data_IF_510871009990
#
_entry.id   IF_510871009990
#
_cell.length_a   1.000
_cell.length_b   1.000
_cell.length_c   1.000
_cell.angle_alpha   90.00
_cell.angle_beta   90.00
_cell.angle_gamma   90.00
#
_symmetry.space_group_name_H-M   'P 1'
#
loop_
_entity.id
_entity.type
_entity.pdbx_description
1 polymer ?
#
# COMPACT_ATOMS: atom_id res chain seq x y z
N UNK A 1 -55.24 17.69 35.93
CA UNK A 1 -55.25 19.18 36.58
C UNK A 1 -54.65 19.85 34.90
N UNK A 2 -55.69 19.97 34.12
CA UNK A 2 -56.68 21.40 33.83
C UNK A 2 -54.86 22.58 33.29
N UNK A 3 -54.81 22.84 32.20
CA UNK A 3 -55.73 23.54 31.13
C UNK A 3 -54.88 23.84 29.88
N UNK A 4 -55.06 23.41 28.70
CA UNK A 4 -56.04 24.56 27.51
C UNK A 4 -55.48 25.87 27.08
N UNK A 5 -55.54 25.35 25.62
CA UNK A 5 -55.72 26.95 24.53
C UNK A 5 -54.84 28.16 24.32
N UNK A 6 -54.58 28.70 23.34
CA UNK A 6 -55.94 28.80 22.20
C UNK A 6 -55.03 29.61 20.84
N UNK A 7 -54.92 29.01 20.22
CA UNK A 7 -55.10 29.66 18.31
C UNK A 7 -55.29 30.85 18.56
N UNK A 8 -54.49 31.54 17.51
CA UNK A 8 -55.26 32.56 16.73
C UNK A 8 -54.99 32.95 15.12
N UNK A 9 -55.50 32.80 14.06
CA UNK A 9 -55.21 33.24 12.55
C UNK A 9 -55.95 34.88 12.36
N UNK A 10 -55.31 35.02 11.29
CA UNK A 10 -55.95 36.28 10.34
C UNK A 10 -55.08 36.74 9.36
N UNK A 11 -55.43 36.03 8.37
CA UNK A 11 -55.88 36.74 7.51
C UNK A 11 -55.13 38.23 6.01
N UNK A 12 -55.26 37.52 4.82
CA UNK A 12 -54.73 38.73 4.07
C UNK A 12 -55.51 39.88 3.91
N UNK A 13 -55.26 40.59 2.63
CA UNK A 13 -55.70 40.93 1.76
C UNK A 13 -55.21 41.14 0.31
N UNK A 14 -55.80 40.89 -0.21
CA UNK A 14 -55.39 41.64 -2.23
C UNK A 14 -55.67 43.11 -2.17
N UNK A 15 -54.76 43.30 -3.31
CA UNK A 15 -55.28 44.15 -4.57
C UNK A 15 -54.25 44.82 -5.52
N UNK A 16 -54.54 44.07 -6.31
CA UNK A 16 -54.66 44.64 -8.05
C UNK A 16 -54.35 45.89 -8.50
N UNK A 17 -53.87 45.51 -9.68
CA UNK A 17 -53.95 46.92 -10.91
C UNK A 17 -53.08 47.90 -10.75
N UNK A 18 -52.66 48.08 -12.09
CA UNK A 18 -52.74 48.67 -12.97
C UNK A 18 -51.66 48.57 -14.20
N UNK A 19 -52.05 48.50 -15.40
CA UNK A 19 -51.31 48.76 -16.66
C UNK A 19 -50.63 50.00 -17.11
N UNK A 20 -49.64 49.72 -17.45
CA UNK A 20 -49.27 51.26 -18.65
C UNK A 20 -48.89 50.70 -19.79
N UNK A 21 -49.20 50.79 -20.56
CA UNK A 21 -48.25 50.87 -22.13
C UNK A 21 -47.71 52.18 -22.65
N UNK A 22 -46.45 51.70 -23.21
CA UNK A 22 -45.56 52.78 -23.88
C UNK A 22 -44.85 51.81 -25.16
N UNK A 23 -45.00 52.18 -25.96
CA UNK A 23 -44.51 52.15 -27.22
C UNK A 23 -43.35 53.37 -27.33
N UNK A 24 -42.39 52.41 -28.28
CA UNK A 24 -41.30 53.19 -29.04
C UNK A 24 -40.20 53.56 -29.23
N UNK A 25 -39.52 52.74 -30.53
CA UNK A 25 -38.48 53.35 -31.00
C UNK A 25 -37.01 52.24 -31.26
N UNK A 26 -37.42 51.75 -32.75
CA UNK A 26 -35.69 50.69 -32.93
C UNK A 26 -34.57 51.76 -32.96
N UNK A 27 -33.91 51.18 -32.54
CA UNK A 27 -32.43 51.84 -32.90
C UNK A 27 -31.34 50.36 -32.98
N UNK A 28 -30.99 50.17 -34.11
CA UNK A 28 -30.45 49.07 -34.68
C UNK A 28 -28.96 49.83 -34.28
N UNK A 29 -28.32 49.04 -33.29
CA UNK A 29 -27.23 49.77 -33.36
C UNK A 29 -25.92 48.22 -33.18
N UNK A 30 -25.76 48.01 -34.79
CA UNK A 30 -24.81 46.95 -34.42
C UNK A 30 -23.02 47.03 -33.88
N UNK A 31 -23.53 46.45 -33.24
CA UNK A 31 -21.97 45.97 -31.90
C UNK A 31 -21.41 44.95 -32.93
N UNK A 32 -20.56 45.47 -33.40
CA UNK A 32 -18.89 44.43 -34.26
C UNK A 32 -18.34 44.17 -32.62
N UNK A 33 -18.44 43.09 -32.42
CA UNK A 33 -17.86 41.89 -31.42
C UNK A 33 -16.80 42.06 -32.31
N UNK A 34 -15.28 42.40 -31.56
CA UNK A 34 -14.26 42.29 -31.69
C UNK A 34 -13.82 40.60 -31.01
N UNK A 35 -13.80 39.50 -31.94
CA UNK A 35 -13.71 38.42 -31.08
C UNK A 35 -12.07 38.62 -30.78
N UNK A 36 -11.61 39.14 -30.02
CA UNK A 36 -10.20 39.05 -29.24
C UNK A 36 -9.81 37.67 -29.40
N UNK A 37 -8.53 37.09 -29.66
CA UNK A 37 -8.27 35.92 -29.78
C UNK A 37 -7.95 35.32 -28.73
N UNK A 38 -8.27 34.32 -27.78
CA UNK A 38 -8.59 33.39 -27.16
C UNK A 38 -7.09 32.89 -27.00
N UNK A 39 -6.26 33.63 -26.44
CA UNK A 39 -4.35 32.64 -26.44
C UNK A 39 -4.95 31.57 -25.90
N UNK A 40 -5.07 30.39 -26.51
CA UNK A 40 -4.70 28.88 -25.62
C UNK A 40 -3.70 29.20 -25.33
N UNK A 41 -3.81 29.06 -23.72
CA UNK A 41 -2.85 28.68 -22.78
C UNK A 41 -2.10 27.53 -23.42
N UNK A 42 -0.79 28.07 -23.89
CA UNK A 42 0.11 26.35 -24.35
C UNK A 42 0.37 25.71 -23.46
N UNK A 43 0.34 24.36 -23.15
CA UNK A 43 0.28 23.39 -22.82
C UNK A 43 1.17 23.25 -21.28
N UNK A 44 0.75 23.35 -20.16
CA UNK A 44 1.65 22.86 -19.03
C UNK A 44 2.36 22.09 -19.38
N UNK A 45 3.51 22.69 -19.20
CA UNK A 45 4.78 21.18 -19.04
C UNK A 45 4.28 20.50 -18.18
N UNK A 46 3.49 18.81 -17.92
CA UNK A 46 3.39 18.41 -17.36
C UNK A 46 4.30 18.35 -15.95
N UNK A 47 3.90 18.57 -14.75
CA UNK A 47 4.31 18.52 -13.37
C UNK A 47 4.68 16.94 -13.56
N UNK A 48 6.41 16.70 -13.20
CA UNK A 48 6.25 15.47 -13.89
C UNK A 48 6.12 14.97 -11.80
N UNK A 49 5.75 13.70 -12.26
CA UNK A 49 5.42 12.72 -10.64
C UNK A 49 5.99 12.67 -9.98
N UNK A 50 5.52 13.38 -8.39
CA UNK A 50 6.89 13.45 -7.36
C UNK A 50 5.97 11.86 -6.41
N UNK A 51 7.02 10.58 -6.39
CA UNK A 51 6.99 10.03 -5.68
C UNK A 51 7.64 9.93 -4.52
N UNK A 52 6.69 8.93 -3.40
CA UNK A 52 7.11 8.58 -2.28
C UNK A 52 6.88 7.05 -1.77
N UNK A 53 8.04 6.44 -1.29
CA UNK A 53 7.58 4.97 -0.87
C UNK A 53 7.78 4.98 0.72
N UNK A 54 6.72 4.42 1.03
CA UNK A 54 6.79 4.26 2.19
C UNK A 54 6.48 2.26 2.71
N UNK A 55 7.88 2.00 3.50
CA UNK A 55 7.59 0.35 4.29
C UNK A 55 8.77 -0.09 4.91
N UNK A 56 8.29 -1.43 5.06
CA UNK A 56 9.39 -2.02 5.66
C UNK A 56 10.76 -2.71 5.10
N UNK A 57 11.22 -4.46 5.29
CA UNK A 57 11.94 -4.60 4.93
C UNK A 57 11.70 -5.17 3.27
N UNK A 58 10.86 -5.23 2.81
CA UNK A 58 9.72 -5.65 1.31
C UNK A 58 9.80 -5.09 0.70
N UNK A 59 9.91 -3.54 1.29
CA UNK A 59 10.33 -1.92 0.06
C UNK A 59 11.73 -1.48 0.20
N UNK A 60 12.62 -2.07 1.36
CA UNK A 60 13.53 -1.29 1.31
C UNK A 60 14.80 -2.33 0.62
N UNK A 61 14.57 -3.55 0.48
CA UNK A 61 15.83 -4.36 -0.01
C UNK A 61 16.89 -5.08 0.71
N UNK A 62 16.69 -5.21 2.00
CA UNK A 62 17.84 -5.40 2.75
C UNK A 62 19.23 -7.08 1.46
N UNK A 63 20.12 -6.46 2.04
CA UNK A 63 20.90 -7.42 1.34
C UNK A 63 21.41 -7.10 -0.21
N UNK A 64 20.71 -6.43 -0.68
CA UNK A 64 20.51 -6.06 -1.99
C UNK A 64 21.50 -5.02 -2.34
N UNK A 65 22.24 -5.77 -4.02
CA UNK A 65 23.39 -4.06 -3.94
C UNK A 65 23.08 -3.53 -4.93
N UNK A 66 22.91 -1.63 -4.80
CA UNK A 66 23.77 -0.78 -3.75
C UNK A 66 23.16 -0.96 -2.60
N UNK A 67 23.01 -0.67 -1.48
CA UNK A 67 22.92 -0.92 -0.20
C UNK A 67 23.20 0.91 -0.02
N UNK A 68 22.18 1.45 -0.10
CA UNK A 68 22.36 3.28 0.16
C UNK A 68 21.97 3.73 1.48
N UNK A 69 21.43 3.18 2.17
CA UNK A 69 21.43 3.40 3.30
C UNK A 69 20.95 2.49 4.52
N UNK A 70 22.68 2.40 5.41
CA UNK A 70 22.76 1.08 5.92
C UNK A 70 21.73 0.72 7.27
N UNK A 71 21.64 1.95 8.16
CA UNK A 71 20.55 1.91 8.92
C UNK A 71 19.11 1.45 9.04
N UNK A 72 18.80 1.13 7.42
CA UNK A 72 17.59 1.15 7.07
C UNK A 72 17.61 -0.33 6.33
N UNK A 73 19.10 -0.69 6.17
CA UNK A 73 19.20 -1.56 5.00
C UNK A 73 18.40 -1.60 3.69
N UNK A 74 18.45 -0.02 2.66
CA UNK A 74 18.16 -0.07 1.69
C UNK A 74 18.82 -0.04 0.08
N UNK A 75 18.29 -0.34 0.31
CA UNK A 75 19.04 -0.93 -1.74
C UNK A 75 18.24 0.52 -2.82
N UNK A 76 19.47 1.07 -3.21
CA UNK A 76 18.65 1.69 -5.09
C UNK A 76 18.37 0.43 -5.87
N UNK A 77 18.30 -0.82 -5.27
CA UNK A 77 18.01 -1.73 -6.77
C UNK A 77 16.34 -2.72 -6.29
N UNK A 78 15.93 -1.75 -5.11
CA UNK A 78 14.62 -2.58 -4.76
C UNK A 78 13.57 -1.92 -5.26
N UNK A 79 12.42 -2.39 -5.41
CA UNK A 79 11.41 -2.10 -6.57
C UNK A 79 10.84 -0.64 -5.80
N UNK A 80 10.80 0.14 -5.47
CA UNK A 80 10.62 1.34 -5.45
C UNK A 80 11.27 2.36 -6.04
N UNK A 81 12.42 1.97 -6.10
CA UNK A 81 13.75 2.68 -7.09
C UNK A 81 13.45 2.67 -8.64
N UNK A 82 13.41 0.97 -8.70
CA UNK A 82 13.09 0.34 -10.22
C UNK A 82 11.52 1.27 -10.75
N UNK A 83 10.84 1.41 -9.95
CA UNK A 83 8.99 1.73 -10.18
C UNK A 83 9.70 3.26 -10.96
N UNK A 84 10.44 4.27 -10.19
CA UNK A 84 10.77 5.11 -10.05
C UNK A 84 11.43 6.20 -11.18
N UNK A 85 12.82 4.68 -11.84
CA UNK A 85 13.49 4.96 -12.70
C UNK A 85 12.83 4.73 -14.20
N UNK A 86 11.82 3.99 -13.69
CA UNK A 86 10.94 3.44 -15.50
C UNK A 86 9.57 4.75 -15.79
N UNK A 87 9.46 5.33 -14.24
CA UNK A 87 8.73 6.65 -14.38
C UNK A 87 9.05 7.47 -14.93
N UNK A 88 10.43 7.81 -14.46
CA UNK A 88 11.11 9.33 -14.67
C UNK A 88 10.56 10.21 -13.79
N UNK A 89 10.17 9.45 -12.91
CA UNK A 89 9.82 10.32 -11.39
C UNK A 89 10.48 11.99 -11.53
N UNK A 90 9.39 12.84 -11.16
CA UNK A 90 10.16 13.90 -10.91
C UNK A 90 11.09 14.15 -9.69
N UNK A 91 10.62 13.65 -8.81
CA UNK A 91 10.98 13.22 -7.37
C UNK A 91 10.81 11.70 -7.09
N UNK A 92 11.63 11.69 -6.56
CA UNK A 92 11.61 10.40 -5.55
C UNK A 92 11.58 10.58 -4.12
N UNK A 93 11.85 9.93 -3.18
CA UNK A 93 11.99 9.68 -1.54
C UNK A 93 11.53 8.63 -1.26
N UNK A 94 12.48 7.56 -1.35
CA UNK A 94 12.20 6.49 -0.62
C UNK A 94 12.51 6.45 0.77
N UNK A 95 11.82 6.02 1.64
CA UNK A 95 11.64 6.32 3.52
C UNK A 95 11.63 4.97 4.04
N UNK A 96 11.39 4.14 3.31
CA UNK A 96 11.41 2.37 3.95
C UNK A 96 12.55 1.83 4.89
N UNK A 97 12.38 1.39 5.86
CA UNK A 97 13.06 1.12 6.55
C UNK A 97 13.27 -0.51 6.83
N UNK A 98 14.37 -1.41 7.06
CA UNK A 98 14.08 -2.93 7.49
C UNK A 98 13.91 -2.93 8.78
N UNK A 99 12.61 -4.17 9.42
CA UNK A 99 11.89 -4.45 10.32
C UNK A 99 10.91 -2.41 10.19
N UNK A 100 11.14 -1.73 10.00
CA UNK A 100 9.57 -1.10 10.15
C UNK A 100 8.22 -1.84 10.08
N UNK A 101 7.75 -1.29 11.56
CA UNK A 101 6.14 -1.68 11.98
C UNK A 101 5.42 -0.37 11.20
N UNK A 102 4.26 -0.74 11.82
CA UNK A 102 3.18 0.85 11.50
C UNK A 102 3.35 1.95 11.99
N UNK A 103 3.93 1.45 13.55
CA UNK A 103 4.42 2.34 14.31
C UNK A 103 5.43 3.63 13.74
N UNK A 104 6.56 3.10 12.92
CA UNK A 104 7.66 4.00 12.33
C UNK A 104 6.93 5.30 11.30
N UNK A 105 5.73 4.94 11.12
CA UNK A 105 5.05 5.86 10.10
C UNK A 105 5.21 6.64 11.19
N UNK A 106 4.99 6.74 12.67
CA UNK A 106 4.58 8.16 13.36
C UNK A 106 6.24 8.62 14.15
N UNK A 107 7.11 7.25 14.69
CA UNK A 107 8.02 7.26 15.51
C UNK A 107 9.35 7.19 14.78
N UNK A 108 10.15 8.04 14.61
CA UNK A 108 11.56 7.69 14.42
C UNK A 108 12.23 6.54 14.21
N UNK A 109 12.85 5.86 13.62
CA UNK A 109 13.71 4.38 13.82
C UNK A 109 15.34 4.96 13.87
N UNK A 110 15.45 4.31 14.69
CA UNK A 110 17.11 4.93 15.33
C UNK A 110 17.38 6.53 14.90
N UNK A 111 18.40 6.74 13.65
CA UNK A 111 18.56 8.06 13.15
C UNK A 111 17.65 8.35 12.04
N UNK A 112 16.75 7.64 11.28
CA UNK A 112 15.51 8.04 10.33
C UNK A 112 14.66 8.67 11.12
N UNK A 113 14.14 9.80 10.39
CA UNK A 113 12.61 10.79 11.01
C UNK A 113 11.47 9.43 10.52
N UNK A 114 10.30 9.84 11.28
CA UNK A 114 8.83 9.11 11.01
C UNK A 114 8.53 9.21 9.40
N UNK A 115 8.47 7.87 8.96
CA UNK A 115 7.92 8.30 7.62
C UNK A 115 7.07 8.80 6.69
N UNK A 116 6.33 9.23 7.41
CA UNK A 116 5.16 9.69 7.10
C UNK A 116 5.61 11.28 6.95
N UNK A 117 6.41 11.54 7.47
CA UNK A 117 7.04 13.26 7.15
C UNK A 117 7.84 13.56 5.92
N UNK A 118 7.91 12.43 4.97
CA UNK A 118 8.03 11.95 4.11
C UNK A 118 6.99 13.10 2.82
N UNK A 119 5.79 12.23 3.09
CA UNK A 119 4.44 12.70 2.48
C UNK A 119 4.63 14.22 2.52
N UNK A 120 4.15 14.96 1.16
CA UNK A 120 3.72 16.28 1.34
C UNK A 120 2.35 16.48 0.46
N UNK A 121 1.83 17.82 0.85
CA UNK A 121 0.88 18.38 -0.20
C UNK A 121 0.43 17.63 -1.22
N UNK A 122 1.65 18.33 -2.04
CA UNK A 122 2.27 17.84 -3.23
C UNK A 122 2.42 16.52 -4.33
N UNK A 123 2.92 15.70 -2.78
CA UNK A 123 3.11 14.43 -3.52
C UNK A 123 2.03 13.87 -4.20
N UNK A 124 2.56 13.12 -5.45
CA UNK A 124 1.33 12.52 -6.62
C UNK A 124 1.38 11.04 -7.29
N UNK A 125 2.08 10.19 -5.93
CA UNK A 125 2.27 8.83 -6.24
C UNK A 125 2.92 8.53 -4.32
N UNK A 126 1.88 7.72 -3.59
CA UNK A 126 2.73 6.78 -2.91
C UNK A 126 2.63 5.58 -3.00
N UNK A 127 3.34 4.96 -2.50
CA UNK A 127 3.39 3.30 -2.21
C UNK A 127 3.86 2.80 -0.73
N UNK A 128 2.65 1.84 -0.40
CA UNK A 128 3.01 1.35 1.15
C UNK A 128 3.01 0.24 1.49
N UNK A 129 3.98 -0.14 1.74
CA UNK A 129 4.36 -2.10 1.84
C UNK A 129 4.76 -1.90 3.30
N UNK A 130 3.53 -2.25 4.30
CA UNK A 130 3.40 -2.36 5.53
C UNK A 130 2.69 -3.71 6.88
N UNK A 131 3.15 -3.87 7.54
CA UNK A 131 2.39 -4.74 8.23
C UNK A 131 3.22 -6.52 8.54
N UNK A 132 4.10 -6.65 7.55
CA UNK A 132 4.96 -7.60 8.10
C UNK A 132 5.36 -7.93 9.35
N UNK A 133 5.82 -7.27 10.04
CA UNK A 133 6.51 -6.81 11.31
C UNK A 133 5.76 -6.53 12.25
N UNK A 134 4.29 -5.91 12.35
CA UNK A 134 3.22 -5.78 12.85
C UNK A 134 2.72 -7.42 13.59
N UNK A 135 2.62 -8.10 12.55
CA UNK A 135 2.28 -9.76 12.89
C UNK A 135 3.23 -10.38 13.58
N UNK A 136 4.54 -10.06 13.16
CA UNK A 136 5.54 -10.36 13.61
C UNK A 136 6.72 -11.58 13.49
N UNK A 137 7.07 -11.03 11.55
CA UNK A 137 7.40 -12.26 10.70
C UNK A 137 8.36 -12.52 11.21
N UNK A 138 9.48 -11.92 11.66
CA UNK A 138 10.69 -12.73 12.23
C UNK A 138 10.78 -13.92 13.43
N UNK A 139 9.91 -13.37 14.48
CA UNK A 139 9.62 -14.14 15.42
C UNK A 139 8.80 -15.30 15.44
N UNK A 140 8.18 -15.08 13.77
CA UNK A 140 6.96 -16.34 13.49
C UNK A 140 8.24 -17.04 12.77
N UNK A 141 8.99 -16.99 11.98
CA UNK A 141 9.90 -17.77 11.06
C UNK A 141 10.90 -17.95 12.18
N UNK A 142 11.08 -17.50 13.14
CA UNK A 142 12.47 -18.41 14.35
C UNK A 142 12.32 -19.14 15.35
N UNK A 143 10.29 -19.09 15.42
CA UNK A 143 9.38 -19.93 16.48
C UNK A 143 9.42 -21.26 15.61
N UNK A 144 8.70 -20.91 14.21
CA UNK A 144 8.51 -22.60 13.23
C UNK A 144 9.81 -23.50 12.91
N UNK A 145 10.83 -22.55 12.84
CA UNK A 145 12.38 -23.32 13.03
C UNK A 145 12.52 -24.02 13.82
N UNK A 146 12.61 -23.36 14.36
CA UNK A 146 12.77 -23.99 16.31
C UNK A 146 11.77 -24.86 16.40
N UNK A 147 10.69 -25.12 16.94
CA UNK A 147 10.06 -25.92 16.88
C UNK A 147 10.02 -27.25 15.78
N UNK A 148 10.31 -26.89 14.35
CA UNK A 148 10.16 -28.15 13.53
C UNK A 148 11.28 -28.78 13.62
N UNK A 149 12.41 -28.34 14.40
CA UNK A 149 13.94 -29.59 14.62
C UNK A 149 13.05 -30.66 15.45
N UNK A 150 12.28 -30.28 16.23
CA UNK A 150 11.99 -31.56 17.08
C UNK A 150 10.44 -32.55 16.77
N UNK A 151 10.10 -31.82 15.65
CA UNK A 151 9.00 -32.68 14.47
C UNK A 151 8.74 -32.22 13.36
N UNK A 152 10.18 -32.66 12.40
CA UNK A 152 9.21 -32.97 11.01
C UNK A 152 8.46 -32.87 9.70
N UNK A 153 7.74 -33.89 10.58
CA UNK A 153 6.64 -34.51 9.39
C UNK A 153 5.21 -34.21 10.15
N UNK A 154 5.19 -33.02 11.06
CA UNK A 154 4.33 -33.14 11.92
C UNK A 154 3.68 -31.32 11.61
N UNK A 155 3.02 -30.82 12.29
CA UNK A 155 2.46 -29.19 12.25
C UNK A 155 2.89 -28.66 13.86
N UNK A 156 4.07 -28.93 14.42
CA UNK A 156 4.23 -27.64 15.61
C UNK A 156 4.43 -26.51 15.48
N UNK A 157 4.12 -26.10 14.70
CA UNK A 157 4.20 -24.61 14.62
C UNK A 157 2.64 -24.10 14.69
N UNK A 158 2.20 -24.84 13.80
CA UNK A 158 0.54 -24.53 14.12
C UNK A 158 -0.17 -24.94 15.12
N UNK A 159 0.58 -25.87 15.66
CA UNK A 159 -0.10 -26.36 17.30
C UNK A 159 -0.10 -25.50 18.36
N UNK A 160 1.49 -24.58 18.04
CA UNK A 160 1.97 -24.09 19.28
C UNK A 160 0.88 -22.43 18.98
N UNK A 161 0.87 -21.92 17.93
CA UNK A 161 -0.14 -20.37 17.52
C UNK A 161 -1.49 -20.84 17.44
N UNK A 162 -1.86 -22.07 17.64
CA UNK A 162 -3.62 -22.47 18.15
C UNK A 162 -3.86 -22.99 19.25
N UNK A 163 -2.59 -23.04 20.41
CA UNK A 163 -2.88 -24.13 21.36
C UNK A 163 -3.90 -23.24 22.58
N UNK A 164 -4.42 -22.16 22.35
CA UNK A 164 -5.50 -21.29 23.21
C UNK A 164 -6.68 -21.85 22.70
N UNK A 165 -6.92 -22.50 21.51
CA UNK A 165 -8.10 -22.61 20.52
C UNK A 165 -8.30 -21.72 19.80
N UNK A 166 -7.39 -20.40 19.75
CA UNK A 166 -7.94 -19.38 18.88
C UNK A 166 -6.13 -19.24 18.15
N UNK A 167 -6.21 -19.16 16.81
CA UNK A 167 -5.25 -18.64 15.91
C UNK A 167 -4.60 -17.36 16.55
N UNK A 168 -3.86 -17.37 16.91
CA UNK A 168 -2.85 -16.11 16.86
C UNK A 168 -2.41 -15.65 16.19
N UNK A 169 -2.26 -15.49 15.04
CA UNK A 169 -1.50 -15.29 13.69
C UNK A 169 -2.57 -14.77 13.04
N UNK A 170 -3.81 -15.39 13.30
CA UNK A 170 -5.04 -14.45 12.62
C UNK A 170 -5.44 -13.51 13.44
N UNK A 171 -5.22 -13.32 14.85
CA UNK A 171 -5.75 -12.33 15.61
C UNK A 171 -4.48 -11.28 15.21
N UNK A 172 -2.93 -11.37 15.64
CA UNK A 172 -2.18 -10.26 15.00
C UNK A 172 -2.40 -9.73 13.83
N UNK A 173 -3.12 -10.69 12.77
CA UNK A 173 -3.62 -9.48 11.16
C UNK A 173 -4.61 -9.36 11.67
N UNK A 174 -5.75 -9.33 12.33
CA UNK A 174 -6.77 -8.76 12.72
C UNK A 174 -6.53 -7.31 13.28
N UNK A 175 -5.58 -7.05 14.13
CA UNK A 175 -5.16 -6.36 15.01
C UNK A 175 -4.31 -5.17 14.83
N UNK A 176 -3.76 -5.72 13.13
CA UNK A 176 -2.83 -5.10 12.12
C UNK A 176 -3.79 -4.34 11.03
N UNK A 177 -4.60 -4.47 10.91
CA UNK A 177 -5.80 -3.95 10.18
C UNK A 177 -5.98 -2.63 10.44
N UNK A 178 -6.75 -2.19 11.43
CA UNK A 178 -6.88 -0.60 12.71
C UNK A 178 -5.58 0.25 12.06
N UNK A 179 -4.25 -0.52 12.16
CA UNK A 179 -2.84 -0.02 12.74
C UNK A 179 -2.94 0.69 10.91
N UNK A 180 -3.00 0.09 9.91
CA UNK A 180 -2.64 0.45 7.95
C UNK A 180 -4.09 1.51 7.74
N UNK A 181 -5.54 0.87 8.73
CA UNK A 181 -6.23 1.78 8.10
C UNK A 181 -5.77 3.30 8.56
N UNK A 182 -4.99 3.71 9.73
CA UNK A 182 -4.40 4.49 10.27
C UNK A 182 -3.41 4.96 9.24
N UNK A 183 -2.50 4.78 8.84
CA UNK A 183 -1.59 4.73 8.17
C UNK A 183 -2.10 5.11 6.49
N UNK A 184 -2.52 4.92 6.02
CA UNK A 184 -3.94 5.19 4.64
C UNK A 184 -4.55 6.61 4.98
N UNK A 185 -4.97 6.58 6.07
CA UNK A 185 -5.49 7.37 6.24
C UNK A 185 -4.72 8.94 6.54
N UNK A 186 -4.19 8.91 7.42
CA UNK A 186 -2.48 9.76 7.60
C UNK A 186 -1.72 10.16 6.31
N UNK A 187 -1.70 9.58 5.19
CA UNK A 187 -1.23 9.29 3.99
C UNK A 187 -2.29 10.55 3.01
N UNK A 188 -3.45 9.95 2.97
CA UNK A 188 -4.57 10.67 2.19
C UNK A 188 -4.82 12.12 2.72
N UNK A 189 -4.87 12.52 4.27
CA UNK A 189 -4.61 13.43 4.73
C UNK A 189 -3.38 14.71 4.34
N UNK A 190 -2.15 14.14 4.70
CA UNK A 190 -1.35 14.74 4.26
C UNK A 190 -1.24 15.28 2.75
N UNK A 191 -1.54 14.63 1.33
CA UNK A 191 -1.38 13.89 0.20
C UNK A 191 -3.09 13.53 -0.57
N UNK A 192 -4.01 14.67 -0.33
CA UNK A 192 -5.24 14.22 -1.10
C UNK A 192 -5.37 13.64 -2.28
N UNK A 193 -4.37 14.53 -3.58
CA UNK A 193 -4.43 14.02 -4.70
C UNK A 193 -3.55 12.87 -5.03
N UNK A 194 -2.75 12.18 -3.82
CA UNK A 194 -1.96 11.56 -4.59
C UNK A 194 -2.78 9.85 -4.39
N UNK A 195 -2.05 9.53 -5.72
CA UNK A 195 -2.53 7.82 -5.99
C UNK A 195 -1.87 6.75 -4.89
N UNK A 196 -2.34 6.43 -3.93
CA UNK A 196 -2.11 5.39 -3.08
C UNK A 196 -1.84 4.15 -2.94
N UNK A 197 -0.68 3.80 -3.41
CA UNK A 197 -1.03 1.94 -3.17
C UNK A 197 -0.61 1.33 -2.45
N UNK A 198 -1.27 0.02 -2.16
CA UNK A 198 -1.26 -1.01 -0.88
C UNK A 198 -0.16 -1.64 -1.53
N UNK A 199 0.66 -1.94 -1.79
CA UNK A 199 1.72 -3.40 -2.13
C UNK A 199 1.64 -4.27 -1.39
N UNK A 200 1.70 -5.39 -1.74
CA UNK A 200 1.28 -6.79 -1.01
C UNK A 200 2.76 -7.58 -1.02
N UNK A 201 2.71 -8.52 -0.03
CA UNK A 201 3.99 -9.23 0.22
C UNK A 201 4.35 -10.55 -1.17
N UNK A 202 4.97 -11.00 -1.50
CA UNK A 202 5.39 -12.34 -2.37
C UNK A 202 5.13 -13.49 -1.78
N UNK A 203 5.31 -14.48 -2.60
CA UNK A 203 4.86 -16.09 -2.39
C UNK A 203 5.89 -16.86 -1.64
N UNK A 204 6.21 -16.62 -0.56
CA UNK A 204 7.19 -16.85 0.26
C UNK A 204 7.40 -18.11 0.55
N UNK A 205 6.23 -19.21 0.00
CA UNK A 205 6.48 -20.34 0.02
C UNK A 205 5.67 -21.65 -1.11
N UNK A 206 6.02 -22.32 -1.13
CA UNK A 206 5.08 -22.93 -2.31
C UNK A 206 3.53 -22.89 -1.87
N UNK A 207 3.08 -22.37 -3.45
CA UNK A 207 1.25 -21.99 -3.32
C UNK A 207 0.50 -23.26 -3.36
N UNK A 208 0.81 -24.44 -3.28
CA UNK A 208 0.71 -25.73 -3.39
C UNK A 208 1.02 -26.77 -1.48
N UNK A 209 1.72 -25.84 -1.14
CA UNK A 209 1.70 -25.87 0.34
C UNK A 209 2.85 -27.20 0.67
N UNK A 210 3.55 -27.89 -0.42
CA UNK A 210 4.70 -28.34 -0.61
C UNK A 210 5.90 -27.90 0.46
N UNK A 211 6.36 -28.53 1.62
CA UNK A 211 7.96 -28.76 2.01
C UNK A 211 8.99 -28.84 1.20
N UNK A 212 10.28 -27.94 1.90
CA UNK A 212 11.71 -27.74 1.03
C UNK A 212 12.66 -28.26 1.98
N UNK A 213 12.11 -28.81 3.22
CA UNK A 213 13.27 -29.16 4.42
C UNK A 213 14.57 -29.93 3.47
N UNK A 214 15.75 -29.33 3.88
CA UNK A 214 16.32 -28.62 4.64
C UNK A 214 16.86 -27.03 4.67
N UNK A 215 16.15 -26.63 3.19
CA UNK A 215 16.23 -25.22 2.90
C UNK A 215 15.69 -24.54 3.68
N UNK A 216 14.33 -24.81 3.53
CA UNK A 216 13.66 -24.34 4.43
C UNK A 216 13.07 -25.19 5.82
N UNK A 217 14.01 -24.72 6.87
CA UNK A 217 13.47 -25.61 8.47
C UNK A 217 12.39 -25.34 8.67
N UNK A 218 10.76 -25.68 8.08
CA UNK A 218 9.84 -25.76 8.83
C UNK A 218 9.46 -27.31 8.37
N UNK A 219 8.25 -27.60 9.66
CA UNK A 219 7.60 -29.06 9.59
C UNK A 219 6.56 -29.24 8.56
N UNK A 220 6.97 -30.22 7.55
CA UNK A 220 6.07 -30.61 6.27
C UNK A 220 4.48 -29.63 6.49
N UNK A 221 3.89 -30.11 8.05
CA UNK A 221 2.16 -30.09 7.78
C UNK A 221 2.39 -28.19 8.06
N UNK A 222 3.57 -27.88 8.35
CA UNK A 222 3.65 -26.18 9.19
C UNK A 222 3.34 -25.30 7.85
N UNK A 223 4.08 -25.81 6.04
CA UNK A 223 4.12 -25.20 5.34
C UNK A 223 2.62 -24.45 4.61
N UNK A 224 1.88 -25.81 4.27
CA UNK A 224 0.08 -25.09 4.01
C UNK A 224 -0.23 -23.77 5.01
N UNK A 225 -0.03 -24.04 6.67
CA UNK A 225 -0.46 -22.83 7.96
C UNK A 225 0.19 -21.58 7.35
N UNK A 226 1.48 -22.09 7.19
CA UNK A 226 2.36 -20.16 7.24
C UNK A 226 2.21 -19.65 5.63
N UNK A 227 1.80 -20.57 4.60
CA UNK A 227 1.40 -19.77 3.46
C UNK A 227 0.29 -18.96 3.50
N UNK A 228 -0.78 -19.63 4.06
CA UNK A 228 -2.15 -19.28 4.46
C UNK A 228 -2.35 -18.59 5.15
N UNK A 229 -1.02 -17.98 6.42
CA UNK A 229 -1.09 -16.70 6.61
C UNK A 229 -0.62 -15.36 5.89
N UNK A 230 0.38 -15.71 5.25
CA UNK A 230 0.92 -14.72 4.62
C UNK A 230 -0.40 -13.96 3.54
N UNK A 231 -1.10 -15.45 2.86
CA UNK A 231 -2.29 -15.04 1.44
C UNK A 231 -2.97 -14.38 3.09
N UNK A 232 -3.32 -14.44 4.22
CA UNK A 232 -4.16 -13.54 4.65
C UNK A 232 -3.89 -12.36 5.51
N UNK A 233 -2.81 -11.94 5.42
CA UNK A 233 -2.35 -10.59 5.58
C UNK A 233 -2.58 -9.92 4.19
N UNK A 234 -2.12 -10.77 3.04
CA UNK A 234 -2.47 -9.65 1.59
C UNK A 234 -3.98 -9.70 1.84
N UNK A 235 -4.66 -10.77 2.50
CA UNK A 235 -6.31 -10.42 1.90
C UNK A 235 -6.65 -9.20 2.91
N UNK A 236 -6.20 -9.16 4.17
CA UNK A 236 -6.52 -7.96 4.82
C UNK A 236 -6.17 -6.89 4.57
N UNK A 237 -4.58 -6.74 3.48
CA UNK A 237 -4.07 -5.51 3.09
C UNK A 237 -5.57 -5.08 1.75
N UNK A 238 -5.34 -5.76 1.06
CA UNK A 238 -6.44 -5.32 -0.19
C UNK A 238 -7.76 -5.02 0.68
N UNK A 239 -8.16 -5.69 1.82
CA UNK A 239 -9.43 -5.03 2.24
C UNK A 239 -9.20 -3.98 2.55
N UNK A 240 -8.43 -3.56 3.48
CA UNK A 240 -8.43 -2.12 4.41
C UNK A 240 -8.10 -1.25 3.46
N UNK A 241 -7.08 -1.37 2.01
CA UNK A 241 -6.82 -0.68 0.94
C UNK A 241 -7.77 0.14 0.54
N UNK A 242 -8.76 -0.74 -0.13
CA UNK A 242 -9.91 -0.43 -1.05
C UNK A 242 -11.14 0.21 0.07
N UNK A 243 -11.08 -0.07 1.40
CA UNK A 243 -11.96 0.45 2.57
C UNK A 243 -11.48 1.92 2.76
N UNK A 244 -10.09 2.22 2.69
CA UNK A 244 -9.78 3.68 2.43
C UNK A 244 -9.59 4.35 1.33
N UNK A 245 -9.59 4.23 0.13
CA UNK A 245 -9.72 4.82 -0.88
C UNK A 245 -7.98 4.47 -1.48
N UNK A 246 -7.57 3.39 -1.30
CA UNK A 246 -5.87 3.12 -1.77
C UNK A 246 -6.31 1.50 -2.74
N UNK A 247 -5.55 1.85 -3.38
CA UNK A 247 -5.58 0.51 -4.60
C UNK A 247 -4.55 -0.72 -4.39
N UNK A 248 -4.82 -1.65 -4.05
CA UNK A 248 -3.92 -2.90 -3.71
C UNK A 248 -3.34 -3.21 -4.93
N UNK A 249 -2.05 -3.92 -4.80
CA UNK A 249 -0.99 -4.27 -5.76
C UNK A 249 -0.81 -5.83 -5.61
N UNK A 250 -0.92 -6.32 -6.02
CA UNK A 250 -0.75 -8.14 -6.09
C UNK A 250 0.56 -8.40 -6.59
N UNK A 251 1.30 -8.53 -5.47
CA UNK A 251 2.69 -9.20 -5.71
C UNK A 251 2.96 -10.55 -5.24
N UNK A 252 2.09 -11.29 -4.70
CA UNK A 252 2.02 -12.78 -4.51
C UNK A 252 1.58 -13.84 -5.90
N UNK A 253 0.29 -13.69 -6.49
CA UNK A 253 0.01 -13.99 -7.85
C UNK A 253 1.33 -14.07 -8.76
N UNK A 254 2.06 -12.90 -9.17
CA UNK A 254 2.83 -13.16 -10.08
C UNK A 254 4.54 -13.74 -9.99
N UNK A 255 4.27 -13.77 -8.31
CA UNK A 255 5.44 -14.76 -7.96
C UNK A 255 5.50 -16.01 -6.96
N UNK A 256 3.89 -16.57 -7.72
CA UNK A 256 3.53 -18.25 -7.66
C UNK A 256 5.20 -18.68 -8.17
N UNK A 257 5.22 -19.95 -7.59
CA UNK A 257 6.61 -20.69 -8.38
C UNK A 257 7.89 -20.24 -8.02
N UNK A 258 8.13 -18.99 -7.62
CA UNK A 258 9.45 -18.42 -7.11
C UNK A 258 9.76 -18.19 -5.83
N UNK A 259 9.21 -19.17 -4.90
CA UNK A 259 9.33 -19.09 -3.71
C UNK A 259 10.55 -19.63 -3.36
N UNK A 260 10.86 -19.65 -1.96
CA UNK A 260 12.11 -20.19 -0.86
C UNK A 260 12.63 -21.29 -1.09
N UNK A 261 11.45 -22.43 -2.06
CA UNK A 261 11.55 -24.18 -1.90
C UNK A 261 12.43 -23.98 -3.36
N UNK A 262 11.79 -23.11 -4.35
CA UNK A 262 12.81 -23.37 -5.86
C UNK A 262 14.57 -23.02 -5.67
N UNK A 263 15.11 -23.87 -7.17
CA UNK A 263 16.26 -23.66 -7.14
C UNK A 263 16.79 -22.06 -6.97
N UNK A 264 18.46 -21.76 -6.81
CA UNK A 264 18.70 -20.44 -6.99
C UNK A 264 18.30 -19.90 -8.25
N UNK A 265 18.48 -20.48 -9.40
CA UNK A 265 18.14 -19.59 -10.82
C UNK A 265 16.62 -19.33 -10.98
N UNK A 266 16.09 -20.26 -10.17
CA UNK A 266 14.47 -19.72 -10.25
C UNK A 266 13.83 -18.87 -9.44
N UNK A 267 14.56 -19.05 -8.14
CA UNK A 267 13.77 -18.05 -7.04
C UNK A 267 13.65 -17.11 -7.06
N UNK A 268 12.78 -16.03 -6.48
CA UNK A 268 13.13 -14.57 -6.27
C UNK A 268 12.67 -14.78 -4.53
N UNK A 269 12.73 -15.13 -3.63
CA UNK A 269 12.68 -15.13 -2.57
C UNK A 269 13.84 -16.04 -1.80
N UNK A 270 14.78 -15.45 -1.13
CA UNK A 270 15.63 -16.22 -0.53
C UNK A 270 15.44 -17.17 0.46
N UNK A 271 15.63 -18.24 0.92
CA UNK A 271 15.47 -19.39 1.82
C UNK A 271 15.92 -18.61 2.78
N UNK A 272 16.42 -19.05 4.44
CA UNK A 272 16.95 -18.96 5.50
C UNK A 272 18.62 -19.20 5.42
N UNK A 273 18.77 -19.25 4.57
CA UNK A 273 20.37 -19.27 3.91
C UNK A 273 20.71 -18.76 2.71
N UNK A 274 20.55 -17.67 2.31
CA UNK A 274 20.61 -17.02 1.10
C UNK A 274 21.60 -17.78 0.23
N UNK A 275 21.62 -17.91 -1.05
CA UNK A 275 22.51 -18.13 -2.32
C UNK A 275 23.17 -16.95 -3.37
N UNK A 276 21.76 -15.87 -3.06
CA UNK A 276 21.64 -14.05 -4.16
C UNK A 276 21.73 -13.16 -2.98
N UNK A 277 22.58 -12.35 -3.35
CA UNK A 277 22.56 -11.22 -2.43
C UNK A 277 20.83 -10.82 -2.03
N UNK A 278 20.64 -10.81 -0.75
CA UNK A 278 19.23 -10.55 -0.20
C UNK A 278 19.55 -11.14 0.99
N UNK A 279 18.65 -10.45 1.89
CA UNK A 279 18.83 -10.72 3.41
C UNK A 279 17.84 -12.20 3.47
N UNK A 280 17.78 -13.18 4.73
CA UNK A 280 17.20 -14.04 4.72
C UNK A 280 15.45 -13.95 4.56
N UNK A 281 14.43 -14.97 3.95
CA UNK A 281 13.38 -14.85 3.84
C UNK A 281 13.13 -13.85 2.84
N UNK A 282 13.73 -13.05 2.12
CA UNK A 282 13.29 -11.47 1.88
C UNK A 282 13.64 -11.55 0.51
N UNK A 283 12.95 -10.75 -0.34
CA UNK A 283 12.99 -10.91 -1.75
C UNK A 283 14.96 -10.99 -2.42
N UNK A 284 15.13 -11.44 -3.51
CA UNK A 284 16.21 -10.73 -4.11
C UNK A 284 16.11 -9.79 -5.40
N UNK A 285 17.40 -9.72 -6.15
CA UNK A 285 17.24 -8.63 -7.16
C UNK A 285 15.88 -8.77 -8.26
N UNK A 286 16.10 -10.59 -8.39
CA UNK A 286 14.77 -11.01 -9.11
C UNK A 286 13.19 -10.62 -8.84
N UNK A 287 12.83 -10.80 -7.57
CA UNK A 287 12.08 -10.67 -6.72
C UNK A 287 11.63 -8.85 -6.63
N UNK A 288 12.62 -7.95 -6.63
CA UNK A 288 11.93 -6.46 -6.45
C UNK A 288 11.62 -6.06 -7.91
N UNK A 289 12.02 -6.61 -8.82
CA UNK A 289 11.87 -6.57 -10.43
C UNK A 289 10.82 -7.05 -10.40
N UNK A 290 10.13 -7.58 -10.08
CA UNK A 290 8.78 -8.91 -9.99
C UNK A 290 7.79 -7.80 -9.56
N UNK A 291 8.29 -7.28 -8.34
CA UNK A 291 7.58 -6.45 -7.50
C UNK A 291 7.02 -5.17 -7.81
N UNK A 292 8.12 -4.46 -8.72
CA UNK A 292 7.89 -3.34 -9.55
C UNK A 292 7.83 -3.41 -10.98
N UNK A 293 7.24 -4.74 -11.42
CA UNK A 293 6.38 -4.87 -12.49
C UNK A 293 5.04 -5.18 -12.35
N UNK A 294 4.83 -5.42 -10.93
CA UNK A 294 3.20 -5.76 -10.33
C UNK A 294 3.03 -4.27 -10.18
N UNK A 295 3.27 -3.20 -9.51
CA UNK A 295 3.26 -1.68 -9.30
C UNK A 295 3.11 -0.75 -10.62
N UNK A 296 3.92 -1.12 -11.61
CA UNK A 296 3.61 -0.52 -12.85
C UNK A 296 2.84 -0.28 -13.36
N UNK A 297 2.75 -2.44 -13.52
CA UNK A 297 1.24 -2.74 -14.07
C UNK A 297 0.08 -1.71 -13.61
N UNK A 298 -0.09 -1.75 -12.15
CA UNK A 298 -1.30 -0.92 -11.47
C UNK A 298 -1.04 0.56 -12.16
N UNK A 299 -0.04 1.01 -12.25
CA UNK A 299 -0.16 2.82 -12.74
C UNK A 299 -0.59 2.40 -14.00
N UNK A 300 -0.56 1.72 -15.05
CA UNK A 300 -0.64 1.68 -16.39
C UNK A 300 -2.51 1.97 -16.47
N UNK A 301 -3.19 1.05 -15.87
CA UNK A 301 -4.16 0.82 -15.51
C UNK A 301 -4.91 2.02 -15.45
N UNK A 302 -4.86 2.82 -14.92
CA UNK A 302 -5.36 4.13 -14.61
C UNK A 302 -4.94 5.13 -15.18
N UNK A 303 -4.84 5.05 -16.62
CA UNK A 303 -4.57 6.07 -17.56
C UNK A 303 -5.86 5.73 -18.45
N UNK A 304 -7.13 4.72 -18.47
CA UNK A 304 -7.46 4.60 -19.27
C UNK A 304 -9.33 5.47 -19.26
N UNK A 305 -9.36 6.33 -18.38
CA UNK A 305 -10.96 6.62 -18.20
C UNK A 305 -10.76 8.78 -19.12
#
# INVERSE_FOLDING_TARGET
MKNRRTQSASTAPNRRRATAVGAAVSGCALVVASAAPVAAHGGGHGRGTDYVSLGDSYTSGPGIPTQVDANCARSDHNYPSLVAAERRTSTFKDVSCGGATTEQMWKAQGTNPPQLNAVQRDTDLVTVQIGGNDIGFSSIISTCAQLSSQDLTGDPCRRHFTSSGVDQLTLRILETAPKITRVLRAVHGRAPHARVLVVGYPALLPDDGSGCYPSVPFAAKDFPYLRDTGKRLNLMMRVVARLNGAEYVDTYGPTIGHDMCKAPDIRWVEPLRPASPAAPAHPNAKGEAAMARAVLRSLSKGHGH
#
